data_IF_423075606731
#
_entry.id   IF_423075606731
#
_cell.length_a   1.000
_cell.length_b   1.000
_cell.length_c   1.000
_cell.angle_alpha   90.00
_cell.angle_beta   90.00
_cell.angle_gamma   90.00
#
_symmetry.space_group_name_H-M   'P 1'
#
loop_
_entity.id
_entity.type
_entity.pdbx_description
1 polymer ?
#
# COMPACT_ATOMS: atom_id res chain seq x y z
N UNK A 1 -7.52 2.39 43.37
CA UNK A 1 -7.11 1.07 43.21
C UNK A 1 -6.75 1.00 41.68
N UNK A 2 -5.34 0.86 41.68
CA UNK A 2 -5.43 0.81 40.01
C UNK A 2 -5.33 -0.67 39.83
N UNK A 3 -6.56 -0.76 38.71
CA UNK A 3 -6.67 -2.18 37.93
C UNK A 3 -5.79 -2.38 36.84
N UNK A 4 -4.54 -2.89 37.34
CA UNK A 4 -3.23 -3.24 36.16
C UNK A 4 -4.22 -4.68 35.89
N UNK A 5 -4.80 -4.82 34.42
CA UNK A 5 -5.18 -5.70 34.26
C UNK A 5 -3.58 -6.23 33.20
N UNK A 6 -3.31 -7.43 34.41
CA UNK A 6 -2.73 -8.48 34.02
C UNK A 6 -2.93 -8.87 32.30
N UNK A 7 -2.36 -8.34 31.07
CA UNK A 7 -2.11 -8.88 30.18
C UNK A 7 -0.74 -10.16 30.03
N UNK A 8 -1.53 -11.27 29.74
CA UNK A 8 -0.42 -12.49 29.71
C UNK A 8 0.46 -12.71 28.71
N UNK A 9 0.83 -11.51 28.51
CA UNK A 9 2.15 -11.87 27.47
C UNK A 9 2.94 -12.74 27.54
N UNK A 10 2.94 -13.61 28.73
CA UNK A 10 3.72 -14.84 28.69
C UNK A 10 3.86 -15.84 27.83
N UNK A 11 2.39 -15.94 27.38
CA UNK A 11 1.91 -17.48 26.63
C UNK A 11 2.30 -17.13 25.09
N UNK A 12 2.38 -16.05 24.46
CA UNK A 12 2.50 -15.74 22.69
C UNK A 12 3.61 -15.76 22.80
N UNK A 13 3.93 -17.49 21.93
CA UNK A 13 5.01 -17.91 21.47
C UNK A 13 4.93 -17.46 20.06
N UNK A 14 6.10 -16.75 19.06
CA UNK A 14 6.16 -17.56 17.87
C UNK A 14 6.13 -18.55 17.07
N UNK A 15 5.53 -19.24 15.97
CA UNK A 15 4.88 -19.97 15.04
C UNK A 15 6.12 -20.73 14.42
N UNK A 16 7.48 -20.15 14.27
CA UNK A 16 8.79 -21.08 13.64
C UNK A 16 9.67 -21.37 14.31
N UNK A 17 9.64 -22.70 14.16
CA UNK A 17 11.23 -23.36 14.72
C UNK A 17 12.43 -23.05 13.22
N UNK A 18 13.27 -21.46 13.89
CA UNK A 18 14.11 -20.77 12.88
C UNK A 18 15.15 -21.74 12.90
N UNK A 19 15.25 -22.25 11.77
CA UNK A 19 16.84 -23.40 11.43
C UNK A 19 17.74 -21.67 11.18
N UNK A 20 18.85 -21.95 11.52
CA UNK A 20 20.14 -20.96 11.35
C UNK A 20 20.79 -20.43 10.34
N UNK A 21 19.96 -20.18 8.97
CA UNK A 21 19.80 -19.34 7.78
C UNK A 21 18.50 -18.62 7.98
N UNK A 22 18.49 -17.19 8.37
CA UNK A 22 17.62 -16.33 7.89
C UNK A 22 16.96 -16.61 6.77
N UNK A 23 15.29 -17.24 7.31
CA UNK A 23 14.30 -17.38 5.99
C UNK A 23 14.35 -16.27 5.13
N UNK A 24 14.45 -16.94 4.02
CA UNK A 24 13.95 -15.56 2.96
C UNK A 24 12.80 -15.26 3.04
N UNK A 25 12.24 -14.35 4.39
CA UNK A 25 10.83 -14.38 4.35
C UNK A 25 10.34 -13.25 2.97
N UNK A 26 9.48 -13.71 2.12
CA UNK A 26 8.86 -13.35 1.47
C UNK A 26 7.59 -12.41 1.71
N UNK A 27 7.51 -10.77 2.00
CA UNK A 27 6.13 -10.92 2.47
C UNK A 27 5.01 -10.87 1.66
N UNK A 28 3.70 -11.15 2.82
CA UNK A 28 2.17 -10.60 1.78
C UNK A 28 2.26 -9.68 1.05
N UNK A 29 1.50 -9.91 -0.18
CA UNK A 29 1.36 -8.75 -1.05
C UNK A 29 -0.09 -8.57 -1.49
N UNK A 30 -0.54 -7.36 -1.14
CA UNK A 30 -1.62 -6.65 -1.88
C UNK A 30 -2.27 -6.83 -3.01
N UNK A 31 -3.57 -7.43 -3.62
CA UNK A 31 -4.46 -7.11 -4.68
C UNK A 31 -4.61 -5.42 -5.08
N UNK A 32 -4.98 -5.27 -6.22
CA UNK A 32 -5.56 -3.79 -6.16
C UNK A 32 -6.84 -4.40 -5.68
N UNK A 33 -7.55 -2.72 -5.61
CA UNK A 33 -8.67 -2.85 -4.87
C UNK A 33 -10.00 -2.37 -5.93
N UNK A 34 -10.57 -3.39 -5.85
CA UNK A 34 -11.84 -3.46 -7.57
C UNK A 34 -13.42 -2.80 -6.96
N UNK A 35 -13.30 -2.54 -5.79
CA UNK A 35 -14.87 -2.12 -4.87
C UNK A 35 -15.34 -3.62 -3.97
N UNK A 36 -15.05 -4.27 -3.91
CA UNK A 36 -15.30 -5.30 -3.03
C UNK A 36 -14.83 -5.55 -2.03
N UNK A 37 -15.45 -4.96 -0.83
CA UNK A 37 -14.47 -5.46 0.86
C UNK A 37 -14.68 -6.65 1.59
N UNK A 38 -13.80 -7.00 2.11
CA UNK A 38 -14.22 -8.18 2.91
C UNK A 38 -15.20 -7.71 4.29
N UNK A 39 -16.04 -8.97 4.62
CA UNK A 39 -17.19 -8.73 5.14
C UNK A 39 -16.54 -7.61 6.98
N UNK A 40 -15.48 -8.02 7.22
CA UNK A 40 -15.06 -6.94 8.17
C UNK A 40 -13.27 -6.47 7.93
N UNK A 41 -13.32 -5.40 7.62
CA UNK A 41 -12.17 -4.97 6.84
C UNK A 41 -11.63 -3.77 8.39
N UNK A 42 -10.33 -3.40 7.95
CA UNK A 42 -9.60 -2.23 8.62
C UNK A 42 -8.87 -1.44 7.61
N UNK A 43 -9.01 0.04 7.60
CA UNK A 43 -8.60 1.07 6.37
C UNK A 43 -6.93 1.48 6.97
N UNK A 44 -6.17 1.41 6.43
CA UNK A 44 -4.71 2.20 6.63
C UNK A 44 -4.19 2.41 5.75
N UNK A 45 -3.72 3.83 5.79
CA UNK A 45 -2.89 4.60 5.07
C UNK A 45 -1.62 3.78 4.32
N UNK A 46 -1.87 4.25 2.85
CA UNK A 46 -0.85 3.73 2.02
C UNK A 46 0.30 4.49 2.20
N UNK A 47 1.79 4.41 2.52
CA UNK A 47 2.76 4.84 2.70
C UNK A 47 3.52 4.68 1.39
N UNK A 48 4.00 5.43 0.84
CA UNK A 48 5.33 5.51 0.13
C UNK A 48 6.12 5.55 0.49
N UNK A 49 7.05 4.38 0.04
CA UNK A 49 8.64 4.48 1.09
C UNK A 49 9.42 3.03 0.66
N UNK A 50 10.30 2.41 1.07
CA UNK A 50 10.70 0.99 1.02
C UNK A 50 10.32 0.12 2.17
N UNK A 51 9.15 -0.89 1.63
CA UNK A 51 8.82 -1.71 2.91
C UNK A 51 10.21 -2.78 3.13
N UNK A 52 10.36 -2.83 4.27
CA UNK A 52 10.99 -3.57 5.52
C UNK A 52 10.89 -4.16 6.07
N UNK A 53 11.45 -6.02 6.29
CA UNK A 53 11.29 -6.81 7.17
C UNK A 53 12.07 -6.77 8.39
N UNK A 54 11.89 -6.29 9.44
CA UNK A 54 12.23 -5.91 10.62
C UNK A 54 12.70 -7.74 11.48
N UNK A 55 13.57 -7.97 11.50
CA UNK A 55 13.87 -9.54 12.07
C UNK A 55 14.60 -9.23 13.65
N UNK A 56 13.80 -9.53 14.59
CA UNK A 56 14.52 -9.31 16.03
C UNK A 56 14.73 -10.60 16.99
N UNK A 57 16.22 -10.75 17.15
CA UNK A 57 16.41 -11.72 17.81
C UNK A 57 16.61 -11.47 19.08
N UNK A 58 15.55 -11.34 19.68
CA UNK A 58 15.41 -11.02 21.14
C UNK A 58 16.56 -11.87 22.22
N UNK A 59 16.76 -13.17 21.88
CA UNK A 59 17.53 -13.88 22.71
C UNK A 59 19.02 -13.31 22.80
N UNK A 60 19.95 -12.96 21.41
CA UNK A 60 20.92 -12.49 21.43
C UNK A 60 20.87 -11.09 21.24
N UNK A 61 19.85 -10.05 20.98
CA UNK A 61 19.73 -8.40 20.99
C UNK A 61 19.94 -8.06 19.94
N UNK A 62 20.26 -8.85 18.58
CA UNK A 62 20.05 -8.47 17.46
C UNK A 62 19.05 -8.69 16.57
N UNK A 63 19.22 -7.45 15.61
CA UNK A 63 18.25 -6.91 14.75
C UNK A 63 18.70 -6.34 13.67
N UNK A 64 17.94 -6.89 12.39
CA UNK A 64 18.22 -6.94 11.36
C UNK A 64 16.81 -6.31 10.24
N UNK A 65 17.34 -5.27 9.37
CA UNK A 65 16.50 -4.69 8.20
C UNK A 65 16.40 -5.07 6.94
N UNK A 66 15.93 -6.12 6.28
CA UNK A 66 15.64 -6.56 5.46
C UNK A 66 14.88 -5.81 4.27
N UNK A 67 15.05 -5.34 3.13
CA UNK A 67 13.90 -5.11 1.99
C UNK A 67 13.24 -6.35 1.50
N UNK A 68 11.73 -6.39 0.71
CA UNK A 68 11.07 -7.45 0.41
C UNK A 68 11.78 -8.66 -0.37
N UNK A 69 13.00 -8.50 -0.79
CA UNK A 69 13.57 -9.26 -1.54
C UNK A 69 14.42 -10.23 -0.87
N UNK A 70 14.75 -9.74 0.68
CA UNK A 70 15.57 -10.01 1.32
C UNK A 70 17.03 -9.23 1.54
N UNK A 71 16.99 -8.45 1.05
CA UNK A 71 18.03 -7.69 0.32
C UNK A 71 18.57 -6.90 2.11
N UNK A 72 19.58 -6.93 2.60
CA UNK A 72 19.52 -6.00 3.56
C UNK A 72 20.25 -4.16 3.21
N UNK A 73 19.42 -3.80 4.64
CA UNK A 73 19.08 -2.07 4.14
C UNK A 73 20.12 -1.61 5.85
N UNK A 74 21.32 -1.61 5.41
CA UNK A 74 22.13 -1.28 6.75
C UNK A 74 21.95 0.03 7.18
N UNK A 75 21.38 1.10 6.35
CA UNK A 75 21.16 2.57 6.85
C UNK A 75 20.30 2.60 8.20
N UNK A 76 19.39 1.75 8.09
CA UNK A 76 18.20 1.92 9.07
C UNK A 76 18.80 0.56 10.45
N UNK A 77 19.89 0.24 10.77
CA UNK A 77 20.45 -0.31 11.42
C UNK A 77 20.67 0.34 12.53
N UNK A 78 20.71 1.95 12.81
CA UNK A 78 20.74 2.92 14.02
C UNK A 78 19.51 2.13 14.92
N UNK A 79 18.43 2.19 14.31
CA UNK A 79 17.27 2.32 15.14
C UNK A 79 16.79 0.45 15.78
N UNK A 80 17.75 -0.35 15.79
CA UNK A 80 17.69 -1.55 16.41
C UNK A 80 17.75 -1.49 17.87
N UNK A 81 18.03 -0.08 18.39
CA UNK A 81 18.14 -0.11 20.01
C UNK A 81 16.12 0.23 20.26
N UNK A 82 15.72 1.29 19.13
CA UNK A 82 14.15 1.15 19.57
C UNK A 82 13.61 -0.19 19.17
N UNK A 83 13.83 -0.50 18.14
CA UNK A 83 12.72 -2.09 18.11
C UNK A 83 12.95 -2.92 19.29
N UNK A 84 14.51 -3.07 19.71
CA UNK A 84 14.26 -3.89 20.90
C UNK A 84 13.58 -3.67 21.84
N UNK A 85 13.57 -2.01 22.47
CA UNK A 85 12.77 -1.44 23.22
C UNK A 85 11.35 -1.44 23.27
N UNK A 86 10.68 -1.57 21.65
CA UNK A 86 9.46 -1.89 21.47
C UNK A 86 8.65 -3.53 22.04
N UNK A 87 9.89 -5.07 22.00
CA UNK A 87 9.74 -5.63 22.39
C UNK A 87 10.04 -6.01 23.56
N UNK A 88 10.53 -5.39 24.48
CA UNK A 88 10.78 -5.14 25.96
C UNK A 88 10.53 -6.53 26.38
N UNK A 89 9.95 -7.04 27.24
CA UNK A 89 10.01 -8.61 27.76
C UNK A 89 9.92 -9.50 26.88
N UNK A 90 9.89 -9.10 25.41
CA UNK A 90 9.46 -10.48 24.75
C UNK A 90 10.47 -11.42 24.78
N UNK A 91 10.65 -12.76 24.20
CA UNK A 91 11.65 -13.57 24.10
C UNK A 91 11.64 -14.31 22.58
N UNK A 92 12.99 -14.98 22.06
CA UNK A 92 12.77 -15.87 20.65
C UNK A 92 13.02 -14.83 19.50
N UNK A 93 12.24 -15.08 18.41
CA UNK A 93 12.95 -14.17 17.61
C UNK A 93 11.41 -13.71 16.82
N UNK A 94 11.41 -12.23 16.43
CA UNK A 94 9.94 -12.05 16.44
C UNK A 94 10.34 -10.88 14.86
N UNK A 95 9.85 -10.98 13.97
CA UNK A 95 9.10 -10.04 12.96
C UNK A 95 8.48 -8.89 12.92
N UNK A 96 8.31 -7.93 12.64
CA UNK A 96 7.83 -7.00 11.79
C UNK A 96 7.80 -6.47 11.10
N UNK A 97 6.51 -6.20 9.91
CA UNK A 97 6.17 -5.65 8.80
C UNK A 97 6.21 -4.41 9.14
N UNK A 98 7.21 -3.07 7.88
CA UNK A 98 7.15 -2.10 7.78
C UNK A 98 6.90 -1.32 6.59
N UNK A 99 6.77 0.11 6.70
CA UNK A 99 7.51 0.67 5.98
C UNK A 99 8.08 2.01 5.49
N UNK A 100 9.33 1.78 5.52
CA UNK A 100 10.32 2.69 5.47
C UNK A 100 10.36 4.25 4.82
N UNK A 101 10.49 5.11 5.29
CA UNK A 101 10.58 6.83 4.98
C UNK A 101 11.71 7.55 5.81
N UNK A 102 12.04 8.44 4.44
CA UNK A 102 13.10 9.10 5.39
C UNK A 102 13.24 10.80 4.66
N UNK A 103 13.91 11.88 5.31
CA UNK A 103 13.48 12.84 5.05
C UNK A 103 12.42 13.95 5.10
N UNK A 104 12.25 14.72 4.20
CA UNK A 104 10.75 15.42 3.43
C UNK A 104 10.03 15.37 2.85
N UNK A 105 10.12 14.70 1.73
CA UNK A 105 8.93 14.06 0.88
C UNK A 105 8.74 12.52 0.48
N UNK A 106 8.57 12.54 -0.27
CA UNK A 106 7.89 11.26 -0.39
C UNK A 106 8.81 10.36 -1.48
N UNK A 107 9.12 10.86 -2.55
CA UNK A 107 9.84 10.87 -3.35
C UNK A 107 11.17 10.65 -3.38
N UNK A 108 12.10 11.51 -2.91
CA UNK A 108 13.65 11.58 -2.64
C UNK A 108 14.39 10.52 -1.64
N UNK A 109 13.52 9.96 -0.46
CA UNK A 109 13.47 9.21 0.48
C UNK A 109 13.87 7.75 0.08
N UNK A 110 13.77 7.11 -0.86
CA UNK A 110 13.94 5.91 -1.03
C UNK A 110 15.67 5.78 -1.78
N UNK A 111 16.40 7.14 -2.01
CA UNK A 111 17.42 6.26 -2.24
C UNK A 111 18.54 6.15 -0.46
N UNK A 112 17.99 7.43 -0.18
CA UNK A 112 18.05 7.22 1.93
C UNK A 112 18.74 6.30 2.35
N UNK A 113 17.05 5.51 1.99
CA UNK A 113 17.26 4.04 2.48
C UNK A 113 17.72 2.69 2.12
N UNK A 114 17.83 3.30 0.65
CA UNK A 114 19.12 2.04 0.20
C UNK A 114 20.37 2.08 0.05
N UNK A 115 20.60 3.63 0.18
CA UNK A 115 21.98 3.40 1.00
C UNK A 115 22.61 3.06 1.54
N UNK A 116 24.63 3.06 2.01
CA UNK A 116 24.68 2.17 2.81
C UNK A 116 25.21 3.01 3.63
N UNK A 117 24.84 4.64 4.10
CA UNK A 117 24.83 5.52 5.04
C UNK A 117 24.01 5.17 5.53
N UNK A 118 23.72 5.85 7.25
CA UNK A 118 22.00 5.74 8.12
C UNK A 118 21.95 6.69 7.57
N UNK A 119 20.34 6.58 7.58
CA UNK A 119 19.49 7.36 7.02
C UNK A 119 18.71 7.72 8.46
N UNK A 120 19.29 8.98 9.20
CA UNK A 120 19.47 9.40 10.64
C UNK A 120 18.17 9.78 10.55
N UNK A 121 16.88 10.47 10.33
CA UNK A 121 15.60 10.71 10.11
C UNK A 121 14.99 9.56 9.47
N UNK A 122 15.18 9.02 9.81
CA UNK A 122 14.31 7.64 9.04
C UNK A 122 13.19 7.45 9.63
N UNK A 123 11.83 6.53 9.65
CA UNK A 123 11.28 6.28 10.14
C UNK A 123 10.23 4.93 9.39
N UNK A 124 10.08 3.69 10.57
CA UNK A 124 9.71 2.72 10.18
C UNK A 124 7.72 2.52 10.66
N UNK A 125 7.02 2.93 9.66
CA UNK A 125 5.60 3.00 9.89
C UNK A 125 5.26 1.13 10.02
N UNK A 126 5.62 0.69 10.89
CA UNK A 126 5.02 -0.66 11.35
C UNK A 126 3.39 -1.28 11.22
N UNK A 127 3.20 -1.46 10.45
CA UNK A 127 1.53 -2.39 10.03
C UNK A 127 1.46 -4.07 10.49
N UNK A 128 2.23 -4.54 10.11
CA UNK A 128 2.09 -6.13 10.69
C UNK A 128 3.11 -6.73 11.44
N UNK A 129 2.61 -7.88 12.08
CA UNK A 129 3.49 -8.59 12.93
C UNK A 129 3.62 -10.33 11.88
N UNK A 130 4.64 -11.15 11.06
CA UNK A 130 4.95 -11.73 10.55
C UNK A 130 5.08 -13.32 11.48
N UNK A 131 5.42 -12.96 12.52
CA UNK A 131 5.84 -14.25 13.46
C UNK A 131 4.85 -14.67 14.48
N UNK A 132 3.52 -13.72 13.79
CA UNK A 132 1.91 -14.43 14.06
C UNK A 132 1.16 -14.94 12.81
N UNK A 133 1.55 -15.54 11.92
CA UNK A 133 0.70 -15.27 10.87
C UNK A 133 -0.42 -16.33 10.86
N UNK A 134 -0.05 -17.44 11.67
CA UNK A 134 -1.29 -18.10 12.18
C UNK A 134 -2.38 -17.38 13.44
N UNK A 135 -2.52 -15.95 13.24
CA UNK A 135 -3.58 -15.06 13.97
C UNK A 135 -3.75 -14.37 13.09
N UNK A 136 -5.23 -14.09 13.28
CA UNK A 136 -6.38 -13.32 12.34
C UNK A 136 -4.91 -12.19 12.09
N UNK A 137 -5.73 -10.99 11.34
CA UNK A 137 -5.23 -9.77 11.12
C UNK A 137 -6.03 -8.67 12.64
N UNK A 138 -6.48 -8.74 12.75
CA UNK A 138 -7.48 -7.67 14.22
C UNK A 138 -6.44 -8.47 15.38
N UNK A 139 -6.21 -9.63 15.50
CA UNK A 139 -5.41 -9.84 17.03
C UNK A 139 -3.72 -9.74 16.52
N UNK A 140 -3.19 -9.72 16.08
CA UNK A 140 -2.13 -9.23 15.41
C UNK A 140 -1.94 -7.55 15.45
N UNK A 141 -3.02 -7.01 14.74
CA UNK A 141 -3.02 -5.47 14.82
C UNK A 141 -3.32 -4.69 16.99
N UNK A 142 -3.99 -5.93 17.34
CA UNK A 142 -4.30 -5.50 18.74
C UNK A 142 -2.63 -5.37 19.76
N UNK A 143 -1.89 -6.87 18.98
CA UNK A 143 -0.37 -6.86 19.86
C UNK A 143 -0.12 -5.84 19.25
N UNK A 144 -0.07 -5.28 18.37
CA UNK A 144 0.89 -4.31 17.67
C UNK A 144 0.54 -3.08 18.72
N UNK A 145 -0.70 -2.58 18.59
CA UNK A 145 -1.46 -1.72 19.74
C UNK A 145 -0.52 -1.51 21.16
N UNK A 146 -1.35 -3.15 21.74
CA UNK A 146 -0.72 -3.29 23.15
C UNK A 146 0.69 -2.85 23.40
N UNK A 147 1.57 -3.16 22.35
CA UNK A 147 3.26 -3.14 22.31
C UNK A 147 3.57 -1.58 22.45
N UNK A 148 2.86 -0.61 21.24
CA UNK A 148 3.38 0.95 21.33
C UNK A 148 2.83 1.30 22.03
N UNK A 149 1.55 0.54 22.60
CA UNK A 149 0.91 1.62 24.34
C UNK A 149 1.74 1.18 25.40
N UNK A 150 2.61 0.06 25.72
CA UNK A 150 3.00 -0.47 26.71
C UNK A 150 4.94 0.11 26.75
N UNK A 151 5.06 0.43 25.20
CA UNK A 151 6.06 0.99 25.46
C UNK A 151 6.91 2.31 26.39
N UNK A 152 8.20 1.85 26.96
CA UNK A 152 8.49 3.20 27.73
C UNK A 152 10.36 3.00 27.53
N UNK A 153 10.71 3.88 27.16
CA UNK A 153 10.51 5.20 26.39
C UNK A 153 9.61 5.28 24.88
N UNK A 154 8.46 5.86 24.50
CA UNK A 154 8.37 6.12 23.12
C UNK A 154 8.76 6.05 22.75
N UNK A 155 9.18 5.03 21.22
CA UNK A 155 9.49 4.72 20.09
C UNK A 155 9.63 6.40 19.18
N UNK A 156 10.64 6.81 19.17
CA UNK A 156 10.85 8.44 18.12
C UNK A 156 10.33 7.79 16.50
N UNK A 157 11.19 6.99 15.77
CA UNK A 157 11.57 6.54 14.89
C UNK A 157 10.63 5.25 14.39
N UNK A 158 9.99 4.53 15.45
CA UNK A 158 8.75 3.52 15.05
C UNK A 158 7.28 3.62 15.36
N UNK A 159 7.21 4.22 14.36
CA UNK A 159 5.25 4.62 14.31
C UNK A 159 4.63 3.61 13.88
N UNK A 160 3.37 3.49 15.00
CA UNK A 160 2.50 2.44 14.59
C UNK A 160 1.55 2.87 13.75
N UNK A 161 1.26 2.29 12.16
CA UNK A 161 0.28 2.54 11.48
C UNK A 161 -1.12 3.10 11.59
N UNK A 162 -1.62 3.98 11.33
CA UNK A 162 -3.12 4.50 12.02
C UNK A 162 -3.94 3.32 11.01
N UNK A 163 -5.11 3.19 11.70
CA UNK A 163 -6.42 2.26 11.19
C UNK A 163 -7.36 2.77 11.52
N UNK A 164 -8.33 2.73 10.52
CA UNK A 164 -9.81 3.48 10.66
C UNK A 164 -10.67 2.24 10.56
N UNK A 165 -11.58 2.24 11.51
CA UNK A 165 -12.81 1.27 11.46
C UNK A 165 -13.66 1.55 11.31
N UNK A 166 -15.17 0.77 10.39
CA UNK A 166 -16.30 1.10 10.04
C UNK A 166 -16.25 2.33 8.82
N UNK A 167 -15.28 2.65 8.50
CA UNK A 167 -14.88 3.51 7.01
C UNK A 167 -14.67 2.68 6.21
N UNK A 168 -15.44 3.22 5.02
CA UNK A 168 -15.50 2.87 3.42
C UNK A 168 -13.82 3.17 3.08
N UNK A 169 -13.48 2.13 1.92
CA UNK A 169 -12.35 2.51 1.38
C UNK A 169 -12.10 4.07 0.60
N UNK A 170 -13.44 3.92 -0.04
CA UNK A 170 -13.17 5.45 -0.48
C UNK A 170 -12.98 6.73 -0.26
N UNK A 171 -13.88 6.57 1.65
CA UNK A 171 -13.77 7.89 2.42
C UNK A 171 -12.31 7.66 3.35
N UNK A 172 -12.00 6.47 3.48
CA UNK A 172 -10.28 6.06 3.60
C UNK A 172 -9.39 7.20 3.17
N UNK A 173 -9.74 7.10 1.74
CA UNK A 173 -8.66 6.91 0.61
C UNK A 173 -8.95 8.75 0.28
N UNK A 174 -10.26 9.06 0.53
CA UNK A 174 -10.07 11.12 0.38
C UNK A 174 -9.54 11.35 1.75
N UNK A 175 -9.40 10.88 3.17
CA UNK A 175 -8.99 11.29 4.52
C UNK A 175 -7.80 11.30 3.96
N UNK A 176 -6.77 10.44 3.85
CA UNK A 176 -5.38 9.40 3.37
C UNK A 176 -5.16 10.17 2.71
N UNK A 177 -5.38 10.29 1.57
CA UNK A 177 -4.61 11.44 0.26
C UNK A 177 -4.67 12.82 0.53
N UNK A 178 -5.51 13.10 1.36
CA UNK A 178 -5.79 15.05 1.66
C UNK A 178 -4.58 15.18 3.00
N UNK A 179 -3.68 14.33 3.59
CA UNK A 179 -3.29 13.79 4.84
C UNK A 179 -1.83 14.16 3.71
N UNK A 180 -1.46 13.66 2.46
CA UNK A 180 -0.56 13.18 1.83
C UNK A 180 0.02 11.60 1.50
N UNK A 181 -0.83 10.84 2.19
CA UNK A 181 -0.44 9.62 1.67
C UNK A 181 -0.74 8.71 0.38
N UNK A 182 -0.28 8.14 -0.14
CA UNK A 182 -0.74 7.36 -1.99
C UNK A 182 -1.79 6.90 -2.05
N UNK A 183 -2.61 6.43 -0.89
CA UNK A 183 -3.64 5.90 -0.90
C UNK A 183 -4.04 4.95 0.26
N UNK A 184 -4.58 3.83 0.37
CA UNK A 184 -5.22 3.17 1.05
C UNK A 184 -4.50 1.64 1.33
N UNK A 185 -4.67 0.91 2.25
CA UNK A 185 -4.92 -0.65 2.36
C UNK A 185 -6.20 -0.87 3.18
N UNK A 186 -6.89 -1.70 2.45
CA UNK A 186 -7.81 -2.56 2.46
C UNK A 186 -7.52 -3.67 3.07
N UNK A 187 -7.32 -4.35 4.51
CA UNK A 187 -7.05 -5.61 5.24
C UNK A 187 -8.41 -6.20 6.04
N UNK A 188 -8.43 -6.97 5.59
CA UNK A 188 -9.58 -8.17 5.58
C UNK A 188 -9.00 -8.70 7.20
N UNK A 189 -9.45 -7.86 8.14
CA UNK A 189 -9.82 -8.57 9.88
C UNK A 189 -9.42 -9.40 10.46
N UNK A 190 -10.05 -10.65 9.12
CA UNK A 190 -9.94 -12.23 9.68
C UNK A 190 -9.07 -13.16 8.96
N UNK A 191 -8.44 -12.18 8.26
CA UNK A 191 -7.18 -12.93 7.28
C UNK A 191 -5.75 -13.21 7.88
N UNK A 192 -5.74 -14.38 7.62
CA UNK A 192 -3.87 -14.99 8.15
C UNK A 192 -3.33 -13.57 7.12
N UNK A 193 -1.84 -14.37 8.31
CA UNK A 193 -0.63 -13.37 6.90
C UNK A 193 -0.54 -14.44 6.06
N UNK A 194 0.11 -14.32 4.63
CA UNK A 194 0.12 -15.14 4.00
C UNK A 194 1.19 -14.77 3.45
N UNK A 195 2.61 -15.80 3.89
CA UNK A 195 3.86 -14.94 3.25
C UNK A 195 4.05 -15.21 2.20
N UNK A 196 4.70 -14.39 1.31
CA UNK A 196 5.50 -14.95 -0.05
C UNK A 196 4.09 -14.82 -1.10
N UNK A 197 2.72 -14.89 -0.77
CA UNK A 197 1.05 -14.37 -1.70
C UNK A 197 0.94 -12.89 -1.86
N UNK A 198 0.39 -13.50 -3.18
CA UNK A 198 -0.65 -11.87 -3.21
C UNK A 198 -1.88 -12.43 -3.22
N UNK A 199 -2.91 -11.60 -2.14
CA UNK A 199 -4.00 -11.94 -1.32
C UNK A 199 -4.96 -11.07 -1.57
N UNK A 200 -5.93 -11.42 -1.76
CA UNK A 200 -7.32 -10.59 -1.50
C UNK A 200 -7.95 -10.08 -0.26
N UNK A 201 -7.43 -10.94 0.46
CA UNK A 201 -7.44 -10.21 2.07
C UNK A 201 -6.45 -8.77 2.14
N UNK A 202 -5.52 -8.51 1.40
CA UNK A 202 -4.81 -6.96 1.43
C UNK A 202 -5.50 -6.76 -0.22
N UNK A 203 -5.69 -5.30 0.06
CA UNK A 203 -6.36 -4.85 -1.23
C UNK A 203 -5.44 -3.16 -1.00
N UNK A 204 -4.85 -2.44 -2.14
CA UNK A 204 -4.20 -1.33 -2.02
C UNK A 204 -5.68 -0.46 -3.00
N UNK A 205 -5.90 0.27 -2.72
CA UNK A 205 -6.56 1.55 -3.08
C UNK A 205 -5.64 2.99 -3.51
N UNK A 206 -4.85 3.09 -4.57
CA UNK A 206 -4.08 4.36 -4.78
C UNK A 206 -4.48 5.09 -6.24
N UNK A 207 -4.15 6.45 -5.80
CA UNK A 207 -4.27 7.32 -7.27
C UNK A 207 -4.38 6.40 -8.61
N UNK A 208 -5.09 6.45 -9.54
CA UNK A 208 -4.82 5.72 -10.22
C UNK A 208 -3.53 4.92 -11.01
N UNK A 209 -3.62 3.79 -11.35
CA UNK A 209 -2.38 3.55 -12.30
C UNK A 209 -2.90 4.14 -13.69
N UNK A 210 -1.93 4.30 -14.96
CA UNK A 210 -1.90 5.10 -16.33
C UNK A 210 -1.40 4.01 -17.13
N UNK A 211 -2.47 4.01 -17.75
CA UNK A 211 -1.86 2.90 -19.45
C UNK A 211 -2.31 4.03 -20.90
N UNK A 212 -1.21 3.85 -21.58
CA UNK A 212 -1.07 4.31 -22.87
C UNK A 212 -2.20 3.10 -24.14
N UNK A 213 -2.79 3.87 -24.30
CA UNK A 213 -4.11 3.54 -25.41
C UNK A 213 -4.47 3.80 -26.53
N UNK A 214 -3.90 3.22 -27.45
CA UNK A 214 -4.42 3.78 -29.01
C UNK A 214 -6.33 3.95 -29.50
N UNK A 215 -6.32 6.02 -29.30
CA UNK A 215 -7.95 6.13 -29.80
C UNK A 215 -8.43 5.06 -31.25
N UNK A 216 -9.28 4.44 -31.19
CA UNK A 216 -10.09 3.78 -32.31
C UNK A 216 -11.02 4.71 -32.96
N UNK A 217 -11.93 5.55 -32.01
CA UNK A 217 -12.90 5.97 -32.33
C UNK A 217 -13.66 7.14 -31.05
N UNK A 218 -14.21 8.28 -31.72
CA UNK A 218 -14.67 9.41 -30.61
C UNK A 218 -16.22 9.31 -30.84
N UNK A 219 -16.70 9.24 -29.65
CA UNK A 219 -18.79 9.04 -30.01
C UNK A 219 -18.78 10.43 -29.56
N UNK A 220 -20.11 10.97 -30.33
CA UNK A 220 -20.31 12.18 -29.75
C UNK A 220 -21.39 11.95 -28.39
N UNK A 221 -21.97 12.43 -27.42
CA UNK A 221 -22.63 12.77 -26.64
C UNK A 221 -24.19 12.96 -26.69
N UNK A 222 -24.92 12.59 -25.43
CA UNK A 222 -25.98 13.09 -25.08
C UNK A 222 -26.25 14.04 -23.89
N UNK A 223 -27.68 14.28 -24.23
CA UNK A 223 -27.88 15.61 -23.12
C UNK A 223 -27.36 16.54 -22.92
N UNK A 224 -26.03 16.61 -21.81
CA UNK A 224 -25.19 17.36 -21.59
C UNK A 224 -24.03 17.81 -22.33
N UNK A 225 -24.00 16.69 -23.15
CA UNK A 225 -22.75 16.33 -24.07
C UNK A 225 -23.27 16.39 -25.41
N UNK A 226 -24.14 16.70 -25.48
CA UNK A 226 -24.76 16.98 -27.09
C UNK A 226 -23.78 17.87 -28.00
N UNK A 227 -23.41 16.85 -29.19
CA UNK A 227 -22.63 18.27 -29.96
C UNK A 227 -20.96 18.54 -29.45
N UNK A 228 -20.85 17.55 -28.70
CA UNK A 228 -19.15 16.86 -27.96
C UNK A 228 -19.35 15.61 -27.93
N UNK A 229 -17.98 15.75 -27.94
CA UNK A 229 -17.82 13.92 -27.54
C UNK A 229 -18.02 13.53 -25.91
N UNK A 230 -18.75 12.44 -25.71
CA UNK A 230 -19.54 11.78 -25.12
C UNK A 230 -18.34 10.99 -24.16
N UNK A 231 -17.48 10.35 -25.20
CA UNK A 231 -16.60 8.99 -25.15
C UNK A 231 -15.89 8.90 -25.98
N UNK A 232 -14.55 8.69 -25.66
CA UNK A 232 -13.29 8.22 -26.86
C UNK A 232 -13.12 6.52 -26.19
N UNK A 233 -13.48 6.06 -27.60
CA UNK A 233 -12.87 4.39 -27.37
C UNK A 233 -11.54 4.65 -27.90
N UNK A 234 -10.86 3.73 -26.78
CA UNK A 234 -9.55 3.08 -26.61
C UNK A 234 -9.36 1.68 -26.55
N UNK A 235 -8.14 1.46 -27.56
CA UNK A 235 -8.00 -0.20 -27.91
C UNK A 235 -6.92 -0.43 -26.74
N UNK A 236 -7.06 -1.64 -25.99
CA UNK A 236 -6.36 -1.98 -25.07
C UNK A 236 -5.79 -3.58 -24.88
N UNK A 237 -4.72 -4.02 -26.26
CA UNK A 237 -4.57 -5.10 -26.21
C UNK A 237 -5.84 -5.63 -27.48
N UNK A 238 -6.28 -6.70 -26.79
CA UNK A 238 -7.69 -6.97 -27.63
C UNK A 238 -8.86 -6.35 -27.37
N UNK A 239 -8.76 -5.41 -26.62
CA UNK A 239 -10.31 -4.94 -25.61
C UNK A 239 -10.82 -3.15 -26.41
N UNK A 240 -11.69 -3.28 -26.21
CA UNK A 240 -12.06 -1.57 -26.45
C UNK A 240 -12.58 -1.30 -25.00
N UNK A 241 -12.49 -0.29 -24.95
CA UNK A 241 -12.76 0.67 -23.37
C UNK A 241 -13.03 2.20 -24.10
N UNK A 242 -14.12 2.44 -22.95
CA UNK A 242 -14.93 3.21 -23.07
C UNK A 242 -14.18 4.59 -22.26
N UNK A 243 -13.58 5.49 -22.52
CA UNK A 243 -13.27 6.56 -21.64
C UNK A 243 -13.77 7.70 -21.67
N UNK A 244 -15.02 7.95 -20.48
CA UNK A 244 -15.79 9.14 -20.61
C UNK A 244 -15.70 10.42 -20.25
N UNK A 245 -14.63 10.33 -19.13
CA UNK A 245 -14.35 11.24 -17.90
C UNK A 245 -12.77 11.77 -18.28
N UNK A 246 -12.68 12.60 -17.45
CA UNK A 246 -11.19 13.33 -17.29
C UNK A 246 -10.84 14.66 -18.62
N UNK A 247 -12.22 14.49 -19.42
CA UNK A 247 -12.26 15.75 -20.56
C UNK A 247 -13.14 16.91 -20.30
N UNK A 248 -12.47 18.13 -20.24
CA UNK A 248 -13.35 19.22 -20.24
C UNK A 248 -13.95 19.37 -21.05
N UNK A 249 -15.17 20.21 -21.40
CA UNK A 249 -15.79 20.87 -22.29
C UNK A 249 -15.25 21.38 -23.88
N UNK A 250 -14.00 21.66 -23.74
CA UNK A 250 -13.48 22.39 -24.71
C UNK A 250 -12.79 20.88 -25.51
N UNK A 251 -11.87 20.51 -24.60
CA UNK A 251 -11.30 18.90 -24.96
C UNK A 251 -12.27 17.90 -25.86
N UNK A 252 -13.46 17.99 -25.18
CA UNK A 252 -14.66 17.24 -25.95
C UNK A 252 -15.14 18.18 -27.10
N UNK A 253 -15.49 19.45 -27.69
CA UNK A 253 -15.38 19.57 -28.63
C UNK A 253 -14.79 19.56 -29.46
N UNK A 254 -13.05 19.38 -28.91
CA UNK A 254 -12.14 19.10 -30.05
C UNK A 254 -12.35 18.29 -30.74
N UNK A 255 -12.20 17.44 -29.81
CA UNK A 255 -12.43 15.50 -29.55
C UNK A 255 -13.23 15.44 -30.89
N UNK A 256 -14.42 15.99 -30.84
CA UNK A 256 -15.78 15.35 -31.86
C UNK A 256 -15.49 16.32 -33.23
N UNK A 257 -14.86 17.64 -33.31
CA UNK A 257 -14.69 18.57 -34.65
C UNK A 257 -13.94 17.67 -35.26
N UNK A 258 -12.39 17.29 -34.46
CA UNK A 258 -11.56 16.71 -34.73
C UNK A 258 -11.33 15.39 -35.00
N UNK A 259 -11.86 14.47 -34.97
CA UNK A 259 -12.37 13.20 -35.05
C UNK A 259 -11.32 12.60 -35.82
N UNK A 260 -11.13 12.53 -36.96
CA UNK A 260 -10.19 12.13 -37.71
C UNK A 260 -8.90 12.31 -37.56
N UNK A 261 -8.66 13.28 -36.99
CA UNK A 261 -7.23 13.78 -36.30
C UNK A 261 -7.16 12.83 -35.77
N UNK A 262 -7.78 12.51 -34.10
CA UNK A 262 -7.47 11.98 -33.07
C UNK A 262 -7.35 10.45 -32.85
N UNK A 263 -8.17 9.77 -33.99
CA UNK A 263 -8.21 8.35 -34.19
C UNK A 263 -6.92 7.69 -35.13
N UNK A 264 -6.05 7.06 -33.86
CA UNK A 264 -4.56 6.30 -33.92
C UNK A 264 -3.71 7.12 -33.34
N UNK A 265 -4.18 8.33 -32.74
CA UNK A 265 -3.02 9.00 -31.57
C UNK A 265 -3.32 7.54 -30.14
N UNK A 266 -2.26 7.94 -29.75
CA UNK A 266 -2.23 7.28 -28.09
C UNK A 266 -2.98 8.34 -26.94
N UNK A 267 -3.41 7.81 -26.36
CA UNK A 267 -4.32 8.38 -25.33
C UNK A 267 -3.73 7.66 -23.82
N UNK A 268 -2.93 8.58 -23.15
CA UNK A 268 -2.87 7.75 -21.66
C UNK A 268 -4.19 7.82 -21.00
N UNK A 269 -4.60 6.70 -20.40
CA UNK A 269 -5.62 6.37 -20.05
C UNK A 269 -4.84 6.30 -18.05
N UNK A 270 -5.48 7.08 -17.29
CA UNK A 270 -5.81 6.53 -16.07
C UNK A 270 -7.20 5.81 -15.44
N UNK A 271 -6.51 4.45 -14.66
CA UNK A 271 -7.68 3.80 -13.87
C UNK A 271 -7.50 2.93 -12.58
N UNK A 272 -8.51 2.98 -11.96
CA UNK A 272 -8.09 2.13 -10.74
C UNK A 272 -7.47 0.00 -10.77
N UNK A 273 -8.06 -0.05 -11.34
CA UNK A 273 -7.82 -1.14 -12.33
C UNK A 273 -8.10 -1.82 -12.87
N UNK A 274 -7.46 -3.17 -13.78
CA UNK A 274 -8.13 -3.86 -14.52
C UNK A 274 -9.07 -5.10 -13.88
N UNK A 275 -10.35 -4.94 -14.63
CA UNK A 275 -11.33 -5.95 -14.49
C UNK A 275 -10.97 -7.42 -14.53
N UNK A 276 -11.82 -8.22 -13.83
CA UNK A 276 -11.70 -10.21 -14.74
C UNK A 276 -12.04 -9.88 -16.00
N UNK A 277 -12.87 -9.30 -16.91
CA UNK A 277 -13.37 -9.18 -18.23
C UNK A 277 -11.84 -8.23 -19.06
N UNK A 278 -10.89 -7.91 -18.51
CA UNK A 278 -9.47 -7.24 -18.98
C UNK A 278 -10.10 -5.87 -19.53
N UNK A 279 -10.86 -5.12 -18.58
CA UNK A 279 -11.29 -4.40 -18.89
C UNK A 279 -10.87 -3.40 -17.90
N UNK A 280 -10.87 -1.85 -17.84
CA UNK A 280 -10.46 -0.82 -17.33
C UNK A 280 -11.83 0.10 -16.43
N UNK A 281 -11.30 -0.01 -15.19
CA UNK A 281 -12.88 0.33 -14.24
C UNK A 281 -12.08 1.52 -13.99
N UNK A 282 -12.73 2.83 -14.17
CA UNK A 282 -13.49 3.84 -14.29
C UNK A 282 -12.48 4.72 -14.60
N UNK A 283 -11.95 4.45 -16.23
CA UNK A 283 -11.01 5.24 -16.90
C UNK A 283 -11.45 6.61 -17.03
N UNK A 284 -10.19 6.79 -17.38
CA UNK A 284 -10.25 8.68 -17.07
C UNK A 284 -8.86 9.11 -18.06
N UNK A 285 -9.44 10.30 -18.69
CA UNK A 285 -8.36 10.44 -20.03
C UNK A 285 -7.49 11.23 -19.10
N UNK A 286 -6.11 11.13 -19.55
CA UNK A 286 -4.66 12.29 -18.60
C UNK A 286 -4.75 12.90 -19.23
N UNK A 287 -4.04 12.29 -21.19
CA UNK A 287 -3.80 13.21 -22.25
C UNK A 287 -3.77 13.00 -23.29
N UNK A 288 -3.78 13.43 -24.18
CA UNK A 288 -3.36 12.52 -25.74
C UNK A 288 -1.78 13.03 -26.35
N UNK A 289 -1.44 11.83 -26.36
CA UNK A 289 0.14 11.45 -26.88
C UNK A 289 -0.03 11.98 -28.71
N UNK A 290 0.47 13.40 -29.24
CA UNK A 290 0.32 13.70 -30.32
C UNK A 290 1.68 13.03 -31.54
N UNK A 291 2.73 12.60 -30.78
CA UNK A 291 4.13 12.32 -31.24
C UNK A 291 4.21 10.76 -31.05
N UNK A 292 3.21 9.99 -30.63
CA UNK A 292 3.98 8.24 -30.89
C UNK A 292 3.35 7.08 -31.84
#
# INVERSE_FOLDING_TARGET
MSIRSHIDFFNVRPSTRVRSEAPRHTAMLAKVYCGETPAFFTCEPKVDGVRVIVTADLNNRRVTFASRRGNPIPSLDHLAGEVLELFGAFCGIWMLDCEAVAGKGFFNDVGEIRSSEPALDARLWVFDIPSMANKEQRARRKLLSDMFEAAMPKPSSLLLMPSLVGVSPEESFRQFTAQGFEGVMVKDAAALYMTGTRSAAWQKLKASDTVDAVIVDVIEGKGRCAHMAGHIVVRLGRRFVRVGTGMTDTVRRDLLARRSEFIGQTAEVAFHCVTPDESLRHPSLVCIRGDK
#
